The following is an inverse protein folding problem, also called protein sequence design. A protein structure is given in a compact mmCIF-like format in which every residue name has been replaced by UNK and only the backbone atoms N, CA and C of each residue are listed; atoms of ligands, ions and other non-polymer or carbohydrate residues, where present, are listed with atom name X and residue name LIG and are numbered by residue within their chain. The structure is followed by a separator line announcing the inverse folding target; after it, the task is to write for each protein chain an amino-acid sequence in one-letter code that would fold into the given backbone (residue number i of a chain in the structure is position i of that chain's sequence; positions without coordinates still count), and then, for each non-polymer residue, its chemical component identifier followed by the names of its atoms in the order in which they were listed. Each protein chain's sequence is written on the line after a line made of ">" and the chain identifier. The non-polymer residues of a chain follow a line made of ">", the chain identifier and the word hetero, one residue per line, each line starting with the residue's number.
data_IF_446790866752
#
_entry.id   IF_446790866752
#
_cell.length_a   1.000
_cell.length_b   1.000
_cell.length_c   1.000
_cell.angle_alpha   90.00
_cell.angle_beta   90.00
_cell.angle_gamma   90.00
#
_symmetry.space_group_name_H-M   'P 1'
#
loop_
_entity.id
_entity.type
_entity.pdbx_description
1 polymer ?
#
# COMPACT_ATOMS: atom_id res chain seq x y z
N UNK A 1 13.55 5.02 -14.22
CA UNK A 1 12.61 3.88 -13.52
C UNK A 1 13.50 3.35 -12.44
N UNK A 2 12.90 3.53 -11.19
CA UNK A 2 14.26 3.49 -10.11
C UNK A 2 13.19 2.22 -9.57
N UNK A 3 14.18 1.72 -8.47
CA UNK A 3 13.84 0.58 -7.88
C UNK A 3 12.14 0.13 -7.66
N UNK A 4 12.18 1.21 -6.80
CA UNK A 4 10.38 1.66 -6.16
C UNK A 4 9.74 1.33 -7.25
N UNK A 5 9.91 2.11 -8.38
CA UNK A 5 8.76 1.91 -9.78
C UNK A 5 8.33 0.49 -9.92
N UNK A 6 9.76 -0.86 -9.75
CA UNK A 6 9.63 -1.83 -10.44
C UNK A 6 9.02 -3.26 -9.11
N UNK A 7 8.95 -2.41 -7.84
CA UNK A 7 8.48 -3.32 -6.31
C UNK A 7 7.14 -3.29 -6.41
N UNK A 8 6.27 -4.51 -6.06
CA UNK A 8 5.41 -4.18 -5.22
C UNK A 8 5.03 -3.51 -3.78
N UNK A 9 3.99 -2.67 -3.84
CA UNK A 9 3.79 -1.89 -3.07
C UNK A 9 3.83 -2.38 -1.54
N UNK A 10 3.58 -3.63 -1.33
CA UNK A 10 4.06 -4.72 -0.32
C UNK A 10 5.03 -4.68 0.22
N UNK A 11 5.89 -4.90 -0.99
CA UNK A 11 7.79 -5.20 -0.98
C UNK A 11 8.29 -4.02 -0.62
N UNK A 12 7.39 -2.93 -1.18
CA UNK A 12 7.97 -1.09 -0.52
C UNK A 12 7.30 -1.40 0.90
N UNK A 13 6.21 -1.59 1.32
CA UNK A 13 5.85 -1.21 2.58
C UNK A 13 6.78 -2.17 3.50
N UNK A 14 7.00 -2.93 3.44
CA UNK A 14 7.60 -4.39 4.42
C UNK A 14 8.98 -4.35 4.49
N UNK A 15 10.03 -3.53 3.48
CA UNK A 15 11.08 -3.19 3.16
C UNK A 15 11.35 -2.04 3.90
N UNK A 16 10.36 -0.81 4.31
CA UNK A 16 10.37 -0.29 4.84
C UNK A 16 10.50 0.00 6.36
N UNK A 17 9.70 -0.74 6.44
CA UNK A 17 9.40 -1.61 8.08
C UNK A 17 11.13 -2.07 8.62
N UNK A 18 11.12 -2.77 7.60
CA UNK A 18 12.60 -3.47 8.11
C UNK A 18 14.13 -2.66 7.78
N UNK A 19 13.70 -1.31 7.28
CA UNK A 19 14.52 -0.30 7.04
C UNK A 19 14.61 0.46 8.91
N UNK A 20 13.79 0.20 9.26
CA UNK A 20 12.98 1.44 10.32
C UNK A 20 13.69 0.46 11.74
N UNK A 21 13.19 -1.03 11.17
CA UNK A 21 13.77 -1.79 12.43
C UNK A 21 15.29 -2.36 12.73
N UNK A 22 15.86 -1.77 11.53
CA UNK A 22 17.25 -1.69 11.11
C UNK A 22 18.40 -2.85 10.79
N UNK A 23 17.24 -4.13 10.37
CA UNK A 23 17.49 -4.80 10.00
C UNK A 23 18.68 -5.08 8.78
N UNK A 24 19.02 -4.21 7.93
CA UNK A 24 20.55 -4.42 7.32
C UNK A 24 21.56 -4.26 7.99
N UNK A 25 22.41 -5.25 8.35
CA UNK A 25 23.08 -5.54 9.35
C UNK A 25 24.94 -4.86 8.87
N UNK A 26 24.58 -5.00 7.28
CA UNK A 26 25.98 -4.97 6.91
C UNK A 26 25.72 -4.47 5.50
N UNK A 27 26.22 -3.58 4.47
CA UNK A 27 26.31 -3.27 2.98
C UNK A 27 27.44 -2.63 2.78
N UNK A 28 27.79 -2.72 1.12
CA UNK A 28 29.44 -1.97 0.55
C UNK A 28 28.65 -1.92 -0.72
N UNK A 29 29.06 -0.78 -1.15
CA UNK A 29 29.49 -0.07 -2.02
C UNK A 29 30.28 -1.48 -3.79
N UNK A 30 29.64 -1.36 -4.34
CA UNK A 30 30.00 -2.31 -5.77
C UNK A 30 30.80 -1.30 -6.37
N UNK A 31 29.85 -0.53 -6.93
CA UNK A 31 29.79 0.51 -8.17
C UNK A 31 28.97 1.57 -8.08
N UNK A 32 29.08 3.01 -8.38
CA UNK A 32 28.22 4.02 -8.26
C UNK A 32 26.38 3.74 -8.32
N UNK A 33 26.09 2.87 -8.68
CA UNK A 33 24.76 2.21 -8.86
C UNK A 33 24.83 0.76 -8.52
N UNK A 34 25.77 -0.09 -7.68
CA UNK A 34 25.37 -1.21 -7.26
C UNK A 34 25.93 -1.35 -5.78
N UNK A 35 25.17 -2.27 -5.23
CA UNK A 35 25.67 -2.14 -3.30
C UNK A 35 25.21 -3.24 -3.25
N UNK A 36 25.84 -4.09 -2.60
CA UNK A 36 25.69 -5.43 -1.90
C UNK A 36 25.22 -4.88 0.12
N UNK A 37 24.09 -6.22 0.44
CA UNK A 37 24.08 -5.76 1.62
C UNK A 37 23.26 -7.12 2.08
N UNK A 38 23.62 -7.54 3.58
CA UNK A 38 23.60 -8.40 4.56
C UNK A 38 22.09 -7.92 5.44
N UNK A 39 20.96 -8.74 5.21
CA UNK A 39 19.36 -8.32 6.02
C UNK A 39 18.91 -8.96 6.85
N UNK A 40 18.98 -8.98 7.85
CA UNK A 40 18.23 -9.94 8.66
C UNK A 40 16.78 -10.30 9.04
N UNK A 41 16.15 -11.45 8.24
CA UNK A 41 14.78 -11.92 8.31
C UNK A 41 14.01 -12.13 9.46
N UNK A 42 12.71 -12.47 9.56
CA UNK A 42 11.80 -11.97 10.17
C UNK A 42 12.15 -13.27 11.50
N UNK A 43 12.58 -14.29 11.12
CA UNK A 43 12.96 -15.44 11.89
C UNK A 43 14.67 -15.65 12.16
N UNK A 44 15.23 -14.82 11.97
CA UNK A 44 16.29 -14.68 12.67
C UNK A 44 17.42 -14.96 11.25
N UNK A 45 17.09 -15.35 9.87
CA UNK A 45 17.71 -15.93 9.16
C UNK A 45 18.88 -14.77 8.02
N UNK A 46 20.02 -14.94 7.80
CA UNK A 46 20.02 -13.51 7.22
C UNK A 46 20.56 -13.97 5.82
N UNK A 47 20.13 -12.68 5.08
CA UNK A 47 20.29 -12.78 3.55
C UNK A 47 20.92 -12.14 2.81
N UNK A 48 21.77 -12.25 1.69
CA UNK A 48 22.67 -11.82 1.29
C UNK A 48 21.71 -11.16 0.09
N UNK A 49 21.71 -9.75 -0.44
CA UNK A 49 21.23 -8.70 -1.29
C UNK A 49 21.72 -8.19 -1.91
N UNK A 50 21.64 -7.71 -3.11
CA UNK A 50 22.71 -6.76 -4.44
C UNK A 50 21.53 -6.18 -4.82
N UNK A 51 21.67 -4.99 -4.98
CA UNK A 51 20.38 -4.21 -5.53
C UNK A 51 21.26 -3.32 -6.62
N UNK A 52 20.62 -2.89 -8.03
CA UNK A 52 21.42 -2.34 -9.05
C UNK A 52 20.57 -1.18 -9.31
N UNK A 53 20.68 0.13 -9.29
CA UNK A 53 19.93 1.12 -9.08
C UNK A 53 19.59 1.35 -11.07
N UNK A 54 20.68 0.97 -11.56
CA UNK A 54 20.54 1.45 -13.23
C UNK A 54 19.47 0.46 -13.70
N UNK A 55 19.38 -0.88 -13.57
CA UNK A 55 18.74 -1.51 -13.99
C UNK A 55 18.07 -2.49 -12.87
N UNK A 56 17.15 -2.00 -12.18
CA UNK A 56 16.54 -2.51 -10.81
C UNK A 56 16.09 -4.08 -10.98
N UNK A 57 15.64 -4.58 -12.26
CA UNK A 57 15.73 -6.14 -12.61
C UNK A 57 16.60 -6.65 -12.59
N UNK A 58 18.22 -6.23 -12.25
CA UNK A 58 19.08 -7.50 -12.20
C UNK A 58 19.25 -7.60 -11.04
N UNK A 59 18.53 -6.59 -9.64
CA UNK A 59 18.91 -6.74 -8.78
C UNK A 59 18.25 -8.64 -8.11
N UNK A 60 19.10 -8.69 -7.13
CA UNK A 60 18.95 -10.20 -6.51
C UNK A 60 19.19 -10.27 -5.45
N UNK A 61 18.74 -11.51 -4.47
CA UNK A 61 18.48 -11.76 -3.03
C UNK A 61 18.48 -13.57 -3.14
N UNK A 62 18.80 -13.78 -2.01
CA UNK A 62 18.93 -15.41 -1.92
C UNK A 62 17.45 -15.77 -0.62
N UNK A 63 16.64 -15.06 -0.57
CA UNK A 63 15.59 -15.20 0.35
C UNK A 63 14.39 -15.71 -0.69
N UNK A 64 13.75 -16.71 0.29
CA UNK A 64 13.01 -17.70 -0.45
C UNK A 64 11.77 -16.99 -1.82
N UNK A 65 11.17 -15.87 -1.31
CA UNK A 65 10.51 -14.57 -2.10
C UNK A 65 11.28 -14.02 -3.32
N UNK A 66 12.33 -14.40 -3.34
CA UNK A 66 13.20 -13.96 -4.73
C UNK A 66 14.24 -14.00 -5.33
N UNK A 67 14.64 -15.62 -4.54
CA UNK A 67 15.79 -16.89 -4.80
C UNK A 67 15.50 -16.92 -6.38
N UNK A 68 16.18 -16.79 -7.30
CA UNK A 68 16.24 -17.42 -8.69
C UNK A 68 14.81 -16.49 -9.46
N UNK A 69 13.94 -15.72 -8.93
CA UNK A 69 13.12 -14.21 -9.81
C UNK A 69 13.44 -13.26 -9.99
N UNK A 70 12.80 -13.06 -10.74
CA UNK A 70 12.99 -11.18 -11.49
C UNK A 70 12.17 -10.37 -10.57
N UNK A 71 12.43 -10.26 -9.37
CA UNK A 71 11.17 -9.38 -8.49
C UNK A 71 11.92 -8.43 -7.57
N UNK A 72 11.69 -7.58 -7.22
CA UNK A 72 12.12 -6.39 -6.23
C UNK A 72 11.50 -7.28 -4.72
N UNK A 73 12.36 -7.90 -4.14
CA UNK A 73 11.99 -7.85 -2.29
C UNK A 73 12.04 -6.78 -1.17
N UNK A 74 10.89 -7.56 -0.25
CA UNK A 74 11.16 -6.30 1.06
C UNK A 74 12.76 -6.20 1.31
N UNK A 75 13.57 -6.94 1.35
CA UNK A 75 15.08 -6.95 1.59
C UNK A 75 16.16 -6.31 0.69
N UNK A 76 15.76 -6.21 -0.68
CA UNK A 76 16.59 -4.98 -1.36
C UNK A 76 16.01 -4.08 -1.33
N UNK A 77 14.27 -3.67 -0.78
CA UNK A 77 13.98 -1.79 -0.31
C UNK A 77 14.61 -1.46 0.66
N UNK A 78 14.78 -2.48 1.89
CA UNK A 78 15.43 -2.31 2.82
C UNK A 78 16.84 -1.80 2.70
N UNK A 79 17.54 -2.69 1.99
CA UNK A 79 18.79 -2.06 1.44
C UNK A 79 18.74 -0.68 1.14
N UNK A 80 17.86 -0.67 0.30
CA UNK A 80 17.87 1.01 -0.76
C UNK A 80 17.35 1.88 0.58
N UNK A 81 17.10 1.90 0.99
CA UNK A 81 16.59 2.84 2.06
C UNK A 81 17.48 3.07 2.72
N UNK A 82 17.94 2.21 3.43
CA UNK A 82 19.21 2.20 4.27
C UNK A 82 20.55 2.88 3.84
N UNK A 83 20.72 2.71 2.36
CA UNK A 83 21.69 3.79 1.96
C UNK A 83 21.24 5.25 1.35
N UNK A 84 19.61 5.18 1.27
CA UNK A 84 19.16 6.71 0.55
C UNK A 84 17.88 6.85 1.87
N UNK A 85 18.40 7.13 2.98
CA UNK A 85 17.44 7.50 3.86
C UNK A 85 16.25 8.59 3.32
N UNK A 86 16.67 9.47 2.66
CA UNK A 86 16.10 10.90 2.66
C UNK A 86 14.96 10.24 1.34
N UNK A 87 14.85 9.44 0.44
CA UNK A 87 13.50 8.40 -0.01
C UNK A 87 12.82 7.59 0.75
N UNK A 88 13.46 7.06 1.47
CA UNK A 88 12.34 6.16 2.38
C UNK A 88 11.45 7.51 3.13
N UNK A 89 12.22 8.35 3.72
CA UNK A 89 11.46 9.82 4.39
C UNK A 89 10.37 10.36 3.28
N UNK A 90 11.26 10.38 1.96
CA UNK A 90 9.63 10.94 1.06
C UNK A 90 8.76 9.97 0.86
N UNK A 91 8.86 8.87 0.64
CA UNK A 91 8.21 7.62 0.74
C UNK A 91 6.83 7.96 1.63
N UNK A 92 7.38 8.09 2.58
CA UNK A 92 6.53 7.73 3.82
C UNK A 92 5.69 9.07 4.19
N UNK A 93 6.42 10.04 3.75
CA UNK A 93 5.46 11.57 3.71
C UNK A 93 4.46 11.66 2.92
N UNK A 94 4.74 10.83 1.57
CA UNK A 94 3.52 10.77 -0.05
C UNK A 94 2.41 9.96 0.29
N UNK A 95 2.99 8.76 1.15
CA UNK A 95 1.99 7.76 1.75
C UNK A 95 0.79 8.56 2.60
N UNK A 96 1.40 9.11 3.21
CA UNK A 96 0.60 9.77 4.57
C UNK A 96 -0.10 11.31 3.82
N UNK A 97 0.40 11.80 2.96
CA UNK A 97 -0.15 12.78 2.47
C UNK A 97 -1.46 12.29 1.41
N UNK A 98 -1.16 11.02 0.58
CA UNK A 98 -2.26 10.03 0.17
C UNK A 98 -3.02 9.76 0.39
N UNK A 99 -3.29 9.26 2.00
CA UNK A 99 -4.22 9.02 2.63
C UNK A 99 -4.87 10.08 3.52
N UNK A 100 -4.28 11.46 3.82
CA UNK A 100 -4.80 12.17 3.96
C UNK A 100 -5.81 12.95 2.86
N UNK A 101 -5.24 12.88 1.99
CA UNK A 101 -6.10 13.77 1.12
C UNK A 101 -7.58 12.75 0.21
N UNK A 102 -7.43 11.50 0.79
CA UNK A 102 -8.16 10.67 0.40
C UNK A 102 -9.69 10.32 1.54
N UNK A 103 -8.79 11.08 2.85
CA UNK A 103 -9.80 10.95 3.51
C UNK A 103 -10.77 12.42 3.36
N UNK A 104 -9.96 13.20 3.08
CA UNK A 104 -10.47 14.40 2.48
C UNK A 104 -11.49 14.51 1.66
N UNK A 105 -11.45 13.64 0.42
CA UNK A 105 -12.01 13.66 -0.53
C UNK A 105 -13.14 12.63 -0.14
N UNK A 106 -13.04 11.52 0.95
CA UNK A 106 -14.47 10.81 1.66
C UNK A 106 -15.35 11.56 1.97
N UNK A 107 -14.78 12.68 3.21
CA UNK A 107 -15.51 13.73 3.91
C UNK A 107 -16.70 15.08 2.99
N UNK A 108 -15.82 15.21 1.75
CA UNK A 108 -16.66 16.25 1.30
C UNK A 108 -17.49 15.38 0.30
N UNK A 109 -17.21 14.22 -0.47
CA UNK A 109 -18.45 13.50 -0.89
C UNK A 109 -19.26 13.12 0.23
N UNK A 110 -19.26 12.70 1.41
CA UNK A 110 -20.11 12.58 2.13
C UNK A 110 -21.12 13.62 2.55
N UNK A 111 -20.78 14.98 2.78
CA UNK A 111 -21.24 15.77 3.21
C UNK A 111 -22.11 16.26 1.94
N UNK A 112 -21.22 16.31 0.82
CA UNK A 112 -21.97 16.75 -0.31
C UNK A 112 -23.38 15.98 -0.66
N UNK A 113 -23.59 14.30 -0.16
CA UNK A 113 -24.31 13.37 -0.78
C UNK A 113 -25.44 13.58 0.69
N UNK A 114 -25.25 13.94 1.99
CA UNK A 114 -26.19 14.63 2.99
C UNK A 114 -26.72 15.77 2.78
N UNK A 115 -26.08 16.72 2.32
CA UNK A 115 -26.46 17.32 2.21
C UNK A 115 -27.71 17.71 0.86
N UNK A 116 -27.19 17.07 -0.47
CA UNK A 116 -28.74 16.06 -0.90
C UNK A 116 -29.50 15.48 -0.47
N UNK A 117 -29.66 14.64 0.30
CA UNK A 117 -30.42 13.90 0.80
C UNK A 117 -31.41 15.03 1.58
N UNK A 118 -30.87 15.70 2.79
CA UNK A 118 -31.74 16.66 2.89
C UNK A 118 -32.32 17.35 2.60
N UNK A 119 -32.15 17.66 1.03
CA UNK A 119 -32.90 18.79 0.40
C UNK A 119 -33.86 18.36 -0.63
N UNK A 120 -33.64 16.67 -0.64
CA UNK A 120 -34.49 16.25 -1.60
C UNK A 120 -36.66 16.38 -1.10
N UNK A 121 -37.29 16.25 -2.10
CA UNK A 121 -38.79 15.97 -1.66
C UNK A 121 -38.80 14.67 -1.51
N UNK A 122 -39.66 14.59 -0.44
CA UNK A 122 -40.20 13.35 0.24
C UNK A 122 -40.37 11.63 -1.15
N UNK A 123 -40.84 12.44 -2.26
CA UNK A 123 -41.31 11.45 -2.90
C UNK A 123 -40.04 11.17 -3.94
N UNK A 124 -39.57 12.31 -4.06
CA UNK A 124 -38.02 11.52 -4.44
C UNK A 124 -37.08 11.03 -3.92
N UNK A 125 -37.35 11.26 -2.26
CA UNK A 125 -36.67 10.16 -1.26
C UNK A 125 -37.42 8.98 -1.44
N UNK A 126 -38.28 8.91 -1.63
CA UNK A 126 -38.88 7.17 -1.21
C UNK A 126 -39.09 6.39 -2.45
N UNK A 127 -38.75 6.91 -3.57
CA UNK A 127 -38.28 6.53 -5.05
C UNK A 127 -36.75 6.18 -5.06
N UNK A 128 -35.71 6.81 -4.76
CA UNK A 128 -34.54 6.74 -4.19
C UNK A 128 -34.42 5.51 -3.43
N UNK A 129 -34.88 5.58 -2.17
CA UNK A 129 -34.82 4.66 -1.46
C UNK A 129 -34.95 3.02 -1.88
N UNK A 130 -36.38 3.05 -2.95
CA UNK A 130 -37.17 1.55 -3.31
C UNK A 130 -35.78 1.16 -4.63
N UNK A 131 -35.68 2.51 -5.16
CA UNK A 131 -34.27 1.61 -6.57
C UNK A 131 -33.77 1.14 -5.71
N UNK A 132 -32.51 1.69 -4.94
CA UNK A 132 -31.62 1.44 -4.27
C UNK A 132 -31.97 -0.18 -3.59
N UNK A 133 -32.69 -0.29 -2.74
CA UNK A 133 -33.31 -1.52 -2.08
C UNK A 133 -33.34 -2.09 -3.28
N UNK A 134 -34.02 -2.15 -4.66
CA UNK A 134 -34.71 -3.19 -5.65
C UNK A 134 -33.10 -3.01 -6.66
N UNK A 135 -32.16 -2.59 -6.62
CA UNK A 135 -31.39 -2.87 -7.35
C UNK A 135 -30.37 -3.22 -6.46
N UNK A 136 -30.05 -2.63 -5.33
CA UNK A 136 -28.56 -2.98 -4.56
C UNK A 136 -28.28 -4.44 -4.07
N UNK A 137 -27.47 -4.33 -3.68
CA UNK A 137 -27.04 -6.20 -2.72
C UNK A 137 -28.52 -6.45 -2.29
N UNK A 138 -28.56 -8.09 -2.10
CA UNK A 138 -30.29 -8.27 -1.08
C UNK A 138 -29.77 -8.17 0.19
N UNK A 139 -28.93 -8.10 0.51
CA UNK A 139 -28.15 -8.19 1.95
C UNK A 139 -28.87 -6.69 2.46
N UNK A 140 -29.31 -5.24 1.46
CA UNK A 140 -29.84 -4.78 2.06
C UNK A 140 -30.79 -4.36 2.29
N UNK A 141 -31.73 -5.18 1.31
CA UNK A 141 -33.35 -5.33 1.10
C UNK A 141 -33.90 -5.77 2.33
N UNK A 142 -32.92 -7.31 2.60
CA UNK A 142 -33.04 -7.66 3.71
C UNK A 142 -32.93 -7.74 5.59
N UNK A 143 -31.74 -6.14 5.70
CA UNK A 143 -31.82 -5.95 6.42
C UNK A 143 -32.63 -4.41 6.76
N UNK A 144 -33.37 -4.21 5.92
CA UNK A 144 -34.54 -3.12 5.80
C UNK A 144 -35.84 -3.65 6.11
N UNK A 145 -36.20 -4.90 5.39
CA UNK A 145 -37.19 -5.89 6.10
C UNK A 145 -37.34 -6.19 7.56
N UNK A 146 -36.12 -6.68 7.64
CA UNK A 146 -36.11 -6.83 9.52
C UNK A 146 -36.00 -5.71 10.14
N UNK A 147 -35.54 -4.58 9.93
CA UNK A 147 -35.21 -3.33 10.76
C UNK A 147 -36.83 -2.67 10.98
N UNK A 148 -37.92 -3.22 10.16
CA UNK A 148 -39.12 -2.71 9.83
C UNK A 148 -40.12 -3.40 10.27
N UNK A 149 -39.75 -4.50 10.27
CA UNK A 149 -40.76 -6.16 10.92
C UNK A 149 -41.30 -6.13 9.79
N UNK A 150 -41.13 -6.29 8.91
CA UNK A 150 -41.92 -6.32 7.63
C UNK A 150 -41.99 -8.03 7.48
N UNK A 151 -42.06 -9.04 8.24
CA UNK A 151 -42.53 -10.30 7.79
C UNK A 151 -42.47 -11.12 9.20
#
# INVERSE_FOLDING_TARGET
>A
MGILDVASGNSIWRGYDYYKEQKVTAYDCLTDSQYMGIVRGSEGALYTTTIDLLHPRRSKCNCPHADGRRIICKHMIALFFTIYPDEAEQFYNDAIKAEEDAEEYENEVYEKVVKRIMHMKKADLQQTLLDLLLTGPEWQYDRFVRSEELW
#
